data_IF_304282742172
#
_entry.id   IF_304282742172
#
_cell.length_a   1.000
_cell.length_b   1.000
_cell.length_c   1.000
_cell.angle_alpha   90.00
_cell.angle_beta   90.00
_cell.angle_gamma   90.00
#
_symmetry.space_group_name_H-M   'P 1'
#
loop_
_entity.id
_entity.type
_entity.pdbx_description
1 polymer ?
#
# COMPACT_ATOMS: atom_id res chain seq x y z
N UNK A 1 -6.20 -12.48 -19.01
CA UNK A 1 -7.04 -12.87 -17.96
C UNK A 1 -6.92 -11.84 -17.04
N UNK A 2 -7.83 -11.13 -16.35
CA UNK A 2 -8.24 -10.55 -15.51
C UNK A 2 -7.47 -10.92 -14.17
N UNK A 3 -7.92 -12.31 -13.97
CA UNK A 3 -7.84 -12.90 -12.83
C UNK A 3 -6.35 -13.06 -12.60
N UNK A 4 -5.45 -13.64 -12.99
CA UNK A 4 -3.65 -13.64 -12.65
C UNK A 4 -3.30 -12.14 -12.40
N UNK A 5 -3.92 -10.94 -12.96
CA UNK A 5 -3.28 -9.81 -12.60
C UNK A 5 -4.09 -9.15 -11.36
N UNK A 6 -5.18 -9.23 -11.17
CA UNK A 6 -6.16 -8.17 -9.96
C UNK A 6 -6.78 -9.24 -8.75
N UNK A 7 -6.32 -10.73 -9.20
CA UNK A 7 -7.41 -11.56 -8.25
C UNK A 7 -7.07 -11.42 -6.75
N UNK A 8 -5.69 -11.25 -6.18
CA UNK A 8 -5.28 -10.68 -5.12
C UNK A 8 -5.67 -9.15 -4.15
N UNK A 9 -5.91 -8.01 -5.34
CA UNK A 9 -6.51 -7.13 -4.99
C UNK A 9 -7.79 -7.57 -5.20
N UNK A 10 -8.81 -8.08 -5.56
CA UNK A 10 -9.96 -7.93 -5.46
C UNK A 10 -10.49 -8.71 -4.12
N UNK A 11 -10.20 -9.99 -3.92
CA UNK A 11 -9.93 -10.76 -2.52
C UNK A 11 -9.77 -10.03 -1.69
N UNK A 12 -8.66 -9.27 -1.76
CA UNK A 12 -8.42 -8.02 -0.38
C UNK A 12 -9.27 -7.15 0.09
N UNK A 13 -9.55 -6.44 -0.77
CA UNK A 13 -10.76 -5.49 -0.93
C UNK A 13 -11.91 -6.31 -0.16
N UNK A 14 -12.20 -7.26 -1.38
CA UNK A 14 -13.50 -7.88 -0.45
C UNK A 14 -13.76 -8.23 0.76
N UNK A 15 -12.66 -8.94 1.19
CA UNK A 15 -11.96 -9.63 2.62
C UNK A 15 -12.56 -8.50 3.42
N UNK A 16 -11.70 -7.15 3.16
CA UNK A 16 -11.43 -6.37 4.40
C UNK A 16 -12.43 -5.11 4.12
N UNK A 17 -13.09 -4.61 3.16
CA UNK A 17 -13.82 -3.83 2.60
C UNK A 17 -15.28 -3.52 2.11
N UNK A 18 -15.38 -5.29 2.24
CA UNK A 18 -16.54 -5.81 1.73
C UNK A 18 -16.94 -6.01 0.26
N UNK A 19 -16.04 -5.02 -0.46
CA UNK A 19 -16.93 -4.77 -1.75
C UNK A 19 -15.23 -4.82 -2.65
N UNK A 20 -15.05 -5.40 -4.31
CA UNK A 20 -14.09 -4.80 -5.02
C UNK A 20 -13.80 -3.18 -5.48
N UNK A 21 -13.10 -3.01 -5.51
CA UNK A 21 -12.70 -1.23 -5.94
C UNK A 21 -11.57 -0.97 -4.68
N UNK A 22 -10.82 -0.14 -5.36
CA UNK A 22 -9.80 1.19 -4.32
C UNK A 22 -10.91 2.55 -3.15
N UNK A 23 -10.64 2.51 -2.44
CA UNK A 23 -11.54 3.57 -1.72
C UNK A 23 -10.68 4.79 -2.07
N UNK A 24 -9.94 5.03 -3.41
CA UNK A 24 -9.23 5.96 -4.07
C UNK A 24 -9.00 6.70 -5.34
N UNK A 25 -9.18 7.62 -5.93
CA UNK A 25 -9.39 8.16 -7.59
C UNK A 25 -7.96 8.75 -7.49
N UNK A 26 -7.70 8.82 -8.43
CA UNK A 26 -6.72 9.29 -9.68
C UNK A 26 -6.47 10.69 -9.14
N UNK A 27 -7.37 11.43 -8.45
CA UNK A 27 -7.30 13.28 -7.93
C UNK A 27 -6.46 13.20 -6.36
N UNK A 28 -6.76 11.36 -6.03
CA UNK A 28 -5.54 11.47 -4.54
C UNK A 28 -4.46 11.62 -4.71
N UNK A 29 -3.63 11.15 -5.84
CA UNK A 29 -2.53 12.05 -6.43
C UNK A 29 -2.05 13.08 -5.84
N UNK A 30 -2.58 14.18 -6.19
CA UNK A 30 -2.37 15.46 -6.53
C UNK A 30 -2.64 15.79 -5.11
N UNK A 31 -3.42 15.13 -3.82
CA UNK A 31 -3.77 15.90 -2.43
C UNK A 31 -2.52 14.94 -1.41
N UNK A 32 -1.62 13.96 -1.75
CA UNK A 32 -1.15 12.72 -1.25
C UNK A 32 0.00 13.84 -0.81
N UNK A 33 0.30 13.77 1.25
CA UNK A 33 1.68 14.10 1.59
C UNK A 33 2.75 12.92 0.96
N UNK A 34 2.35 11.83 1.30
CA UNK A 34 3.60 10.34 1.17
C UNK A 34 2.50 9.44 -0.28
N UNK A 35 3.21 9.23 -1.04
CA UNK A 35 3.20 8.01 -2.07
C UNK A 35 3.63 7.04 -1.65
N UNK A 36 3.39 5.64 -1.47
CA UNK A 36 4.24 4.42 -1.04
C UNK A 36 3.56 3.71 -2.32
N UNK A 37 4.88 3.56 -3.34
CA UNK A 37 4.82 2.47 -4.84
C UNK A 37 5.25 1.47 -4.15
N UNK A 38 4.43 0.53 -4.00
CA UNK A 38 5.06 -0.85 -3.70
C UNK A 38 4.61 -2.20 -4.82
N UNK A 39 6.20 -2.87 -5.03
CA UNK A 39 5.79 -4.07 -6.50
C UNK A 39 4.92 -3.27 -7.60
N UNK A 40 5.45 -1.87 -7.95
CA UNK A 40 5.15 -1.60 -9.22
C UNK A 40 6.14 -0.89 -9.99
N UNK A 41 6.42 -0.92 -11.03
CA UNK A 41 7.43 -0.26 -11.95
C UNK A 41 6.41 1.03 -12.57
N UNK A 42 5.81 2.02 -12.23
CA UNK A 42 4.77 2.86 -12.42
C UNK A 42 5.44 4.20 -13.80
N UNK A 43 7.11 4.02 -13.20
CA UNK A 43 7.45 5.17 -14.45
C UNK A 43 7.22 4.16 -15.88
N UNK A 44 7.30 2.49 -16.18
CA UNK A 44 7.00 2.07 -17.16
C UNK A 44 6.04 2.13 -17.37
N UNK A 45 4.55 0.80 -16.33
CA UNK A 45 3.68 0.17 -16.75
C UNK A 45 2.82 1.21 -16.63
N UNK A 46 3.06 2.34 -15.67
CA UNK A 46 1.78 4.11 -15.73
C UNK A 46 2.29 5.01 -15.55
N UNK A 47 3.00 5.54 -17.42
CA UNK A 47 3.71 6.49 -17.29
C UNK A 47 3.22 7.77 -16.91
N UNK A 48 2.01 8.12 -17.26
CA UNK A 48 1.03 9.31 -17.56
C UNK A 48 0.51 9.52 -15.58
N UNK A 49 0.34 8.57 -15.04
CA UNK A 49 0.22 8.64 -13.72
C UNK A 49 1.31 8.79 -12.58
N UNK A 50 2.57 8.57 -12.87
CA UNK A 50 4.07 9.02 -13.13
C UNK A 50 4.49 9.86 -13.04
N UNK A 51 4.49 10.14 -14.19
CA UNK A 51 4.42 11.72 -14.73
C UNK A 51 3.59 12.77 -13.58
N UNK A 52 2.77 12.70 -13.20
CA UNK A 52 1.29 13.43 -12.55
C UNK A 52 2.53 13.53 -11.42
N UNK A 53 2.57 12.13 -10.75
CA UNK A 53 3.39 12.33 -9.44
C UNK A 53 4.89 13.70 -9.42
N UNK A 54 5.59 12.69 -10.41
CA UNK A 54 6.87 13.55 -10.62
C UNK A 54 6.77 15.29 -10.79
N UNK A 55 5.59 15.61 -11.85
CA UNK A 55 5.10 17.18 -11.88
C UNK A 55 4.87 17.77 -10.88
N UNK A 56 4.04 17.02 -9.88
CA UNK A 56 3.65 17.51 -8.41
C UNK A 56 4.81 17.91 -7.35
N UNK A 57 6.27 16.68 -7.59
CA UNK A 57 7.02 16.68 -6.62
C UNK A 57 7.90 17.98 -7.34
N UNK A 58 7.96 18.56 -8.41
CA UNK A 58 9.13 19.24 -8.97
C UNK A 58 7.88 20.82 -8.77
N UNK A 59 6.69 21.02 -8.64
CA UNK A 59 6.27 22.20 -8.47
C UNK A 59 6.67 22.73 -7.05
N UNK A 60 6.34 21.93 -5.79
CA UNK A 60 6.29 21.39 -4.70
C UNK A 60 7.67 20.46 -3.88
N UNK A 61 8.79 20.71 -4.57
CA UNK A 61 9.35 19.75 -3.52
C UNK A 61 9.12 18.76 -2.45
N UNK A 62 9.14 19.95 -1.43
CA UNK A 62 8.45 19.13 -0.05
C UNK A 62 7.26 18.88 0.75
N UNK A 63 6.09 19.03 -0.66
CA UNK A 63 4.82 18.45 -0.44
C UNK A 63 4.09 17.43 -0.68
N UNK A 64 5.65 15.87 -1.03
CA UNK A 64 5.02 14.94 -1.65
C UNK A 64 6.57 14.30 -0.78
N UNK A 65 6.39 13.30 -0.23
CA UNK A 65 7.87 12.31 -0.08
C UNK A 65 7.30 11.25 -0.96
N UNK A 66 8.05 10.74 -2.20
CA UNK A 66 7.72 9.64 -2.74
C UNK A 66 8.81 8.21 -2.01
N UNK A 67 8.13 7.01 -1.60
CA UNK A 67 8.69 6.08 -1.08
C UNK A 67 8.31 4.59 -2.26
N UNK A 68 9.45 4.13 -2.54
CA UNK A 68 9.19 2.76 -3.42
C UNK A 68 10.03 1.55 -2.77
N UNK A 69 8.90 0.87 -2.78
CA UNK A 69 9.44 -0.56 -1.95
C UNK A 69 9.15 -1.33 -2.96
N UNK A 70 10.47 -1.91 -3.82
CA UNK A 70 10.77 -3.05 -4.76
C UNK A 70 12.27 -3.66 -4.77
N UNK A 71 12.64 -4.89 -4.79
CA UNK A 71 13.32 -5.38 -4.57
C UNK A 71 14.67 -5.15 -5.90
N UNK A 72 14.68 -4.46 -6.83
CA UNK A 72 14.77 -3.37 -8.00
C UNK A 72 14.89 -2.38 -8.18
N UNK A 73 16.40 -1.99 -8.04
CA UNK A 73 16.32 -0.06 -8.28
C UNK A 73 16.10 0.42 -9.45
N UNK A 74 14.32 -0.20 -10.42
CA UNK A 74 13.63 0.56 -11.32
C UNK A 74 13.89 1.93 -11.75
N UNK A 75 13.26 2.44 -12.93
CA UNK A 75 13.36 4.08 -13.15
C UNK A 75 12.27 4.49 -11.93
N UNK A 76 11.14 3.82 -11.59
CA UNK A 76 10.53 4.23 -10.21
C UNK A 76 11.47 4.54 -9.30
N UNK A 77 12.53 3.76 -8.85
CA UNK A 77 12.76 3.55 -7.23
C UNK A 77 14.16 4.80 -7.52
N UNK A 78 14.67 4.81 -8.78
CA UNK A 78 15.84 6.05 -8.73
C UNK A 78 14.95 7.30 -8.74
N UNK A 79 13.62 7.72 -9.13
CA UNK A 79 12.91 9.27 -9.03
C UNK A 79 12.30 9.18 -7.33
N UNK A 80 12.44 8.34 -6.35
CA UNK A 80 11.76 8.13 -5.09
C UNK A 80 12.86 9.19 -4.23
N UNK A 81 12.28 9.09 -3.07
CA UNK A 81 13.32 10.20 -1.60
C UNK A 81 13.44 8.51 -0.61
N UNK A 82 12.79 7.68 -1.15
CA UNK A 82 13.18 6.71 -0.09
C UNK A 82 12.94 5.46 -1.12
N UNK A 83 13.91 4.80 -1.52
CA UNK A 83 14.07 3.08 -1.56
C UNK A 83 14.07 2.22 -0.58
N UNK A 84 13.40 1.23 -0.49
CA UNK A 84 13.14 0.01 0.60
C UNK A 84 13.25 -1.26 -0.62
N UNK A 85 14.86 -1.61 -0.65
CA UNK A 85 15.16 -2.87 -1.64
C UNK A 85 15.10 -4.22 -0.89
N UNK A 86 13.94 -4.70 -0.51
CA UNK A 86 13.56 -5.61 0.46
C UNK A 86 13.86 -7.08 -0.47
N UNK A 87 14.08 -8.27 0.85
CA UNK A 87 13.95 -9.31 -0.57
C UNK A 87 12.72 -10.08 -0.60
N UNK A 88 12.29 -10.16 -1.72
CA UNK A 88 11.42 -10.96 -2.62
C UNK A 88 10.48 -11.63 -1.39
N UNK A 89 9.21 -11.55 -1.91
CA UNK A 89 8.62 -12.53 -0.49
C UNK A 89 8.41 -11.80 0.82
N UNK A 90 8.96 -10.77 1.41
CA UNK A 90 9.40 -10.46 2.56
C UNK A 90 8.47 -8.98 2.91
N UNK A 91 7.48 -8.96 1.51
CA UNK A 91 6.47 -7.88 1.89
C UNK A 91 4.78 -7.99 3.15
N UNK A 92 4.57 -8.90 3.44
CA UNK A 92 3.60 -8.86 4.30
C UNK A 92 4.65 -8.38 5.75
N UNK A 93 5.39 -9.17 6.17
CA UNK A 93 6.36 -9.05 7.04
C UNK A 93 6.85 -7.58 7.22
N UNK A 94 7.21 -6.67 6.16
CA UNK A 94 7.61 -5.38 6.33
C UNK A 94 6.43 -4.92 6.79
N UNK A 95 4.85 -4.88 6.33
CA UNK A 95 3.74 -4.37 6.64
C UNK A 95 3.41 -4.71 8.09
N UNK A 96 3.62 -5.84 8.52
CA UNK A 96 3.21 -5.92 9.81
C UNK A 96 4.51 -5.60 10.56
N UNK A 97 5.88 -5.15 10.45
CA UNK A 97 6.62 -3.83 11.11
C UNK A 97 6.18 -2.72 11.19
N UNK A 98 6.02 -2.30 10.31
CA UNK A 98 5.33 -0.76 10.00
C UNK A 98 4.30 -0.90 10.84
N UNK A 99 3.05 -1.53 10.89
CA UNK A 99 1.79 -1.61 11.57
C UNK A 99 2.40 -1.87 13.20
N UNK A 100 3.50 -3.05 13.68
CA UNK A 100 4.21 -2.27 14.90
C UNK A 100 4.61 -1.29 15.51
N UNK A 101 5.27 -0.98 14.62
CA UNK A 101 5.81 0.52 14.97
C UNK A 101 4.91 1.69 14.85
N UNK A 102 3.80 1.97 14.16
CA UNK A 102 2.46 2.90 14.63
C UNK A 102 1.95 2.53 15.70
N UNK A 103 1.66 1.31 15.91
CA UNK A 103 1.06 0.72 17.21
C UNK A 103 2.29 1.43 18.43
N UNK A 104 3.37 1.04 18.17
CA UNK A 104 4.40 0.89 19.54
C UNK A 104 4.64 2.34 19.65
N UNK A 105 4.54 3.33 19.10
CA UNK A 105 4.72 4.77 19.23
C UNK A 105 3.51 5.50 19.13
N UNK A 106 1.83 4.97 19.31
CA UNK A 106 1.05 5.46 19.56
C UNK A 106 0.27 6.05 18.31
N UNK A 107 0.50 6.05 17.01
CA UNK A 107 0.65 6.17 15.80
C UNK A 107 -1.07 6.03 14.90
N UNK A 108 -1.38 5.11 15.84
CA UNK A 108 -3.17 4.48 15.36
C UNK A 108 -3.79 5.52 15.69
N UNK A 109 -4.96 5.58 15.12
CA UNK A 109 -6.63 6.13 14.72
C UNK A 109 -7.14 5.30 15.64
N UNK A 110 -7.44 5.44 17.02
CA UNK A 110 -8.44 4.44 17.82
C UNK A 110 -9.79 5.21 17.30
N UNK A 111 -10.32 6.33 17.66
CA UNK A 111 -11.54 6.74 17.11
C UNK A 111 -11.94 5.42 15.72
N UNK A 112 -11.07 5.59 14.95
CA UNK A 112 -11.16 5.94 13.12
C UNK A 112 -11.67 3.59 13.66
N UNK A 113 -10.45 3.41 14.58
CA UNK A 113 -10.62 1.79 14.70
C UNK A 113 -11.96 1.25 15.40
N UNK A 114 -12.33 2.20 16.31
CA UNK A 114 -13.42 1.47 16.97
C UNK A 114 -14.70 1.98 16.71
N UNK A 115 -14.75 3.09 15.23
CA UNK A 115 -15.86 3.22 14.88
C UNK A 115 -16.26 2.19 13.54
N UNK A 116 -15.27 1.73 13.16
CA UNK A 116 -15.12 1.36 11.16
C UNK A 116 -14.70 0.07 11.09
N UNK A 117 -13.95 -0.33 12.37
CA UNK A 117 -13.33 -1.93 12.28
C UNK A 117 -13.92 -3.16 13.00
N UNK A 118 -13.93 -4.30 12.64
CA UNK A 118 -13.96 -5.06 13.30
C UNK A 118 -12.50 -6.03 13.38
N UNK A 119 -12.67 -6.57 14.55
CA UNK A 119 -11.43 -7.88 14.42
C UNK A 119 -9.98 -7.03 14.77
N UNK A 120 -9.90 -6.49 15.11
CA UNK A 120 -8.55 -5.19 15.75
C UNK A 120 -7.46 -6.24 16.65
N UNK A 121 -8.06 -6.90 17.85
CA UNK A 121 -7.63 -7.53 18.71
C UNK A 121 -6.78 -9.27 17.71
N UNK A 122 -7.24 -9.36 17.30
CA UNK A 122 -6.15 -10.65 16.40
C UNK A 122 -5.54 -10.09 16.30
N UNK A 123 -5.32 -8.78 14.91
CA UNK A 123 -4.76 -8.75 14.18
C UNK A 123 -3.38 -7.38 15.07
N UNK A 124 -4.05 -6.97 15.97
CA UNK A 124 -2.76 -6.91 16.87
C UNK A 124 -1.89 -7.72 17.51
N UNK A 125 -2.47 -8.68 18.05
CA UNK A 125 -1.54 -9.89 18.73
C UNK A 125 -0.80 -10.55 17.42
N UNK A 126 -1.13 -10.71 16.69
CA UNK A 126 -0.03 -10.85 14.94
C UNK A 126 0.85 -10.33 14.86
N UNK A 127 0.46 -8.37 14.53
CA UNK A 127 1.84 -7.38 14.57
C UNK A 127 2.96 -7.44 15.98
N UNK A 128 2.25 -7.34 17.11
CA UNK A 128 3.01 -7.31 17.43
C UNK A 128 4.28 -8.71 18.05
N UNK A 129 3.99 -9.41 17.28
CA UNK A 129 5.50 -10.41 17.14
C UNK A 129 6.35 -10.14 15.99
N UNK A 130 5.78 -8.92 15.22
CA UNK A 130 6.58 -8.50 14.36
C UNK A 130 7.34 -7.44 14.62
N UNK A 131 8.64 -7.15 15.48
CA UNK A 131 9.67 -6.52 16.17
C UNK A 131 10.32 -5.75 14.64
N UNK A 132 10.58 -4.79 15.25
CA UNK A 132 11.70 -3.96 13.89
C UNK A 132 12.58 -4.64 13.67
N UNK A 133 13.62 -5.01 14.50
CA UNK A 133 14.78 -6.20 14.17
C UNK A 133 14.71 -7.24 13.64
N UNK A 134 13.19 -7.83 14.17
CA UNK A 134 13.48 -9.00 13.31
C UNK A 134 12.95 -9.01 11.89
N UNK A 135 12.13 -7.94 11.81
CA UNK A 135 11.47 -7.21 10.28
C UNK A 135 12.61 -6.94 9.52
N UNK A 136 13.62 -6.75 10.31
CA UNK A 136 14.61 -5.43 9.09
C UNK A 136 15.26 -6.84 8.91
N UNK A 137 15.67 -7.35 9.54
CA UNK A 137 16.30 -9.19 9.43
C UNK A 137 15.97 -9.78 7.93
N UNK A 138 14.86 -9.88 8.13
CA UNK A 138 14.02 -10.84 7.60
C UNK A 138 13.59 -10.45 6.08
N UNK A 139 13.71 -9.27 5.87
CA UNK A 139 13.73 -8.33 4.60
C UNK A 139 14.87 -7.82 4.01
N UNK A 140 15.67 -8.08 5.21
CA UNK A 140 17.25 -7.69 4.63
C UNK A 140 17.86 -6.05 4.17
N UNK A 141 16.66 -5.06 5.12
CA UNK A 141 16.99 -3.98 4.52
C UNK A 141 17.54 -3.51 6.54
N UNK A 142 17.76 -2.06 6.36
CA UNK A 142 18.52 -1.73 7.84
C UNK A 142 17.14 -1.24 9.08
N UNK A 143 17.17 -1.34 10.04
CA UNK A 143 16.13 -1.16 10.91
C UNK A 143 16.06 0.57 10.89
N UNK A 144 16.50 1.41 10.50
CA UNK A 144 16.67 2.73 10.48
C UNK A 144 15.06 3.02 9.44
N UNK A 145 15.58 2.23 8.21
CA UNK A 145 15.04 2.75 6.86
C UNK A 145 13.13 2.14 6.99
N UNK A 146 13.15 0.72 7.86
CA UNK A 146 11.91 0.63 8.29
C UNK A 146 11.10 1.25 9.63
N UNK A 147 12.17 2.07 10.30
CA UNK A 147 11.16 3.28 11.01
C UNK A 147 11.21 4.35 10.40
N UNK A 148 11.69 4.41 9.70
CA UNK A 148 11.65 6.36 8.69
C UNK A 148 10.22 5.83 7.70
N UNK A 149 10.13 5.15 7.13
CA UNK A 149 9.00 4.71 6.48
C UNK A 149 7.96 4.26 7.12
N UNK A 150 7.78 3.63 8.16
CA UNK A 150 6.74 3.35 9.35
C UNK A 150 6.62 4.98 10.03
N UNK A 151 7.42 5.56 10.25
CA UNK A 151 7.15 7.37 10.32
C UNK A 151 6.14 8.40 9.76
N UNK A 152 6.06 7.55 8.46
CA UNK A 152 5.45 8.56 7.34
C UNK A 152 3.72 8.22 8.12
N UNK A 153 3.28 6.96 8.41
CA UNK A 153 1.80 6.70 8.64
C UNK A 153 2.04 7.40 10.00
N UNK A 154 2.44 7.57 10.98
CA UNK A 154 2.51 7.70 12.31
C UNK A 154 2.21 9.51 12.29
N UNK A 155 2.95 9.93 11.48
CA UNK A 155 2.75 11.21 11.80
C UNK A 155 1.48 11.53 10.58
N UNK A 156 0.35 11.04 10.67
CA UNK A 156 -0.59 11.05 10.12
C UNK A 156 -0.69 11.98 8.84
N UNK A 157 0.28 12.34 7.87
CA UNK A 157 0.06 12.53 6.66
C UNK A 157 -0.80 11.67 5.70
N UNK A 158 -1.28 12.61 4.84
CA UNK A 158 -2.01 11.95 3.65
C UNK A 158 -1.54 10.76 2.81
N UNK A 159 -1.47 9.49 3.48
CA UNK A 159 -0.68 8.45 2.91
C UNK A 159 -1.57 7.56 1.48
N UNK A 160 -0.87 7.30 0.23
CA UNK A 160 -1.84 6.70 -0.90
C UNK A 160 -0.48 5.61 -0.94
N UNK A 161 -0.91 4.32 -0.75
CA UNK A 161 -0.43 3.47 -1.58
C UNK A 161 -0.58 2.57 -2.63
N UNK A 162 0.04 2.74 -3.63
CA UNK A 162 -0.02 2.16 -4.73
C UNK A 162 0.59 0.84 -5.35
N UNK A 163 0.26 -0.16 -5.45
CA UNK A 163 0.60 -1.38 -5.96
C UNK A 163 -0.06 -1.91 -7.15
N UNK A 164 0.98 -3.19 -7.88
CA UNK A 164 0.44 -3.65 -9.20
C UNK A 164 1.01 -4.96 -9.00
N UNK A 165 1.42 -5.34 -9.80
CA UNK A 165 1.79 -7.16 -10.42
C UNK A 165 2.84 -7.81 -8.71
N UNK A 166 3.69 -6.58 -8.60
CA UNK A 166 4.82 -7.44 -7.72
C UNK A 166 4.13 -7.60 -6.32
N UNK A 167 2.60 -7.10 -5.90
CA UNK A 167 1.76 -7.08 -4.74
C UNK A 167 0.88 -8.06 -5.59
N UNK A 168 0.41 -8.02 -6.40
CA UNK A 168 -0.71 -9.61 -7.16
C UNK A 168 -0.61 -10.57 -6.98
N UNK A 169 0.44 -10.34 -7.59
CA UNK A 169 1.12 -11.93 -8.53
C UNK A 169 2.02 -13.26 -8.00
N UNK A 170 1.34 -13.29 -6.77
CA UNK A 170 2.43 -13.69 -5.99
C UNK A 170 1.52 -14.89 -4.82
N UNK A 171 2.06 -15.93 -4.13
CA UNK A 171 1.51 -16.81 -3.51
C UNK A 171 0.65 -15.74 -2.10
N UNK A 172 1.50 -15.35 -1.82
CA UNK A 172 0.43 -14.72 -0.37
C UNK A 172 -0.17 -13.31 -0.80
N UNK A 173 -0.13 -13.13 -2.30
CA UNK A 173 -0.53 -11.59 -2.35
C UNK A 173 -2.00 -10.81 -2.02
N UNK A 174 -3.06 -11.90 -1.62
CA UNK A 174 -4.24 -11.42 -1.00
C UNK A 174 -3.87 -10.85 0.21
N UNK A 175 -2.81 -11.60 1.08
CA UNK A 175 -2.63 -11.48 2.53
C UNK A 175 -1.40 -10.07 2.81
N UNK A 176 -0.60 -9.86 1.62
CA UNK A 176 -0.22 -8.50 1.51
C UNK A 176 -1.35 -7.41 1.33
N UNK A 177 -2.13 -7.72 0.30
CA UNK A 177 -3.24 -6.16 -0.16
C UNK A 177 -3.77 -6.56 1.06
N UNK A 178 -4.38 -7.52 2.02
CA UNK A 178 -5.09 -7.24 3.32
C UNK A 178 -3.81 -6.62 4.25
N UNK A 179 -2.65 -6.60 4.48
CA UNK A 179 -1.73 -6.07 4.67
C UNK A 179 -1.71 -4.35 4.80
N UNK A 180 -1.62 -4.11 3.53
CA UNK A 180 -1.69 -2.50 2.95
C UNK A 180 -3.04 -1.81 3.63
N UNK A 181 -4.02 -2.78 3.51
CA UNK A 181 -5.44 -2.13 3.62
C UNK A 181 -5.66 -2.28 5.23
N UNK A 182 -4.85 -3.07 6.33
CA UNK A 182 -5.25 -2.99 7.33
C UNK A 182 -3.96 -1.74 7.87
N UNK A 183 -2.98 -1.75 7.60
CA UNK A 183 -1.87 -0.51 7.54
C UNK A 183 -2.57 0.95 7.52
N UNK A 184 -3.79 0.71 6.48
CA UNK A 184 -4.45 2.42 5.59
C UNK A 184 -5.25 2.38 7.32
N UNK A 185 -6.21 1.30 7.66
CA UNK A 185 -7.37 0.99 8.01
C UNK A 185 -6.48 1.71 10.22
N UNK A 186 -5.38 0.80 10.58
CA UNK A 186 -5.20 1.41 11.56
C UNK A 186 -4.48 2.54 11.85
N UNK A 187 -3.97 3.40 10.82
CA UNK A 187 -3.75 5.02 11.00
C UNK A 187 -5.01 6.07 10.23
N UNK A 188 -6.49 5.50 10.16
CA UNK A 188 -7.30 6.11 10.20
C UNK A 188 -7.39 6.75 8.53
N UNK A 189 -6.42 6.45 7.14
CA UNK A 189 -6.36 6.57 6.32
C UNK A 189 -7.09 6.10 5.06
N UNK A 190 -8.74 5.72 5.46
CA UNK A 190 -9.57 5.80 4.57
C UNK A 190 -10.58 6.65 4.67
N UNK A 191 -11.11 6.92 3.56
CA UNK A 191 -12.37 7.75 3.14
C UNK A 191 -11.85 9.42 3.32
N UNK A 192 -10.51 9.56 3.15
CA UNK A 192 -9.37 11.15 3.41
C UNK A 192 -9.55 11.38 1.97
N UNK A 193 -9.53 12.09 1.71
CA UNK A 193 -8.74 12.59 0.14
C UNK A 193 -7.29 12.51 0.55
N UNK A 194 -6.61 12.31 -0.68
CA UNK A 194 -4.87 11.82 -0.59
C UNK A 194 -4.57 10.93 0.04
N UNK A 195 -5.32 10.31 0.38
CA UNK A 195 -5.04 8.57 1.05
C UNK A 195 -5.98 7.19 1.03
N UNK A 196 -5.07 6.29 1.24
CA UNK A 196 -5.96 5.12 0.86
C UNK A 196 -4.89 4.05 0.65
N UNK A 197 -5.18 2.75 -0.07
CA UNK A 197 -4.44 1.81 -0.57
C UNK A 197 -5.36 2.30 -1.94
N UNK A 198 -4.34 2.17 -3.05
CA UNK A 198 -4.72 1.96 -4.41
C UNK A 198 -4.41 1.44 -5.37
N UNK A 199 -4.79 -0.19 -5.69
CA UNK A 199 -4.65 -0.80 -6.80
C UNK A 199 -4.46 0.02 -8.06
N UNK A 200 -3.23 -0.46 -8.53
CA UNK A 200 -3.68 -0.10 -9.83
C UNK A 200 -3.31 -1.37 -10.96
N UNK A 201 -4.66 -1.13 -12.14
CA UNK A 201 -4.33 -2.01 -12.88
C UNK A 201 -3.89 -1.65 -14.64
N UNK A 202 -3.29 -3.00 -15.21
CA UNK A 202 -3.36 -1.97 -16.77
C UNK A 202 -4.11 -2.18 -17.77
N UNK A 203 -5.09 -2.77 -17.32
CA UNK A 203 -6.41 -3.25 -18.32
C UNK A 203 -7.32 -1.75 -18.11
N UNK A 204 -7.70 -0.65 -19.08
CA UNK A 204 -8.49 -0.11 -19.44
C UNK A 204 -9.70 -0.51 -18.65
N UNK A 205 -10.86 0.14 -17.83
CA UNK A 205 -11.88 -0.39 -17.07
C UNK A 205 -11.86 -1.94 -16.60
N UNK A 206 -11.12 -2.38 -16.05
CA UNK A 206 -11.09 -3.85 -15.47
C UNK A 206 -11.79 -3.82 -14.30
N UNK A 207 -12.44 -3.23 -13.63
CA UNK A 207 -13.48 -3.04 -12.90
C UNK A 207 -15.08 -3.00 -13.46
N UNK A 208 -15.41 -2.39 -14.81
CA UNK A 208 -16.31 -2.64 -15.84
C UNK A 208 -16.91 -3.71 -16.00
N UNK A 209 -15.10 -4.26 -16.47
CA UNK A 209 -15.27 -5.68 -17.10
C UNK A 209 -15.46 -7.16 -15.88
N UNK A 210 -15.11 -6.77 -15.09
CA UNK A 210 -16.00 -7.60 -13.96
C UNK A 210 -17.18 -7.60 -13.30
N UNK A 211 -18.14 -6.45 -13.29
CA UNK A 211 -19.22 -5.90 -12.87
C UNK A 211 -20.04 -6.53 -14.37
N UNK A 212 -19.85 -6.47 -15.68
CA UNK A 212 -20.07 -7.13 -16.53
C UNK A 212 -20.11 -9.23 -16.72
N UNK A 213 -19.31 -9.35 -15.47
CA UNK A 213 -19.30 -11.08 -15.53
C UNK A 213 -17.84 -11.40 -16.51
N UNK A 214 -17.04 -10.74 -16.28
CA UNK A 214 -15.49 -10.76 -16.71
C UNK A 214 -14.96 -11.55 -15.51
N UNK A 215 -15.37 -12.06 -14.29
CA UNK A 215 -15.36 -13.00 -13.36
C UNK A 215 -15.94 -13.86 -13.06
N UNK A 216 -15.75 -15.34 -13.11
CA UNK A 216 -16.80 -16.65 -12.96
C UNK A 216 -17.57 -16.46 -11.89
N UNK A 217 -17.53 -15.57 -10.96
CA UNK A 217 -18.47 -15.93 -9.80
C UNK A 217 -19.59 -15.16 -9.56
N UNK A 218 -19.62 -13.97 -10.82
CA UNK A 218 -20.72 -13.09 -11.20
C UNK A 218 -21.92 -13.64 -12.38
N UNK A 219 -21.37 -14.88 -12.98
CA UNK A 219 -22.35 -15.21 -14.11
C UNK A 219 -22.86 -16.56 -13.14
#
# INVERSE_FOLDING_TARGET
>A
NSRLCMSSAVAGYTRSLGSDGPPCCYEDIDHCGVAVLIGTNTAECHPVLFQRLLKRKKRNPNSLTIVVIDPRQTNTAKAADIHLAVAPGTDLALLHGMAHLVLRENGQDVSFIDQHTENYKPFFDVVTRWTPRKVARFCGIPEKRLRDVAELFHRRQRVLSLWSMGVNQRREGTAVVQGLINLHLLSGQIGKEGAGPFSLTGQPNAMGGREAGGLAHLL
#
